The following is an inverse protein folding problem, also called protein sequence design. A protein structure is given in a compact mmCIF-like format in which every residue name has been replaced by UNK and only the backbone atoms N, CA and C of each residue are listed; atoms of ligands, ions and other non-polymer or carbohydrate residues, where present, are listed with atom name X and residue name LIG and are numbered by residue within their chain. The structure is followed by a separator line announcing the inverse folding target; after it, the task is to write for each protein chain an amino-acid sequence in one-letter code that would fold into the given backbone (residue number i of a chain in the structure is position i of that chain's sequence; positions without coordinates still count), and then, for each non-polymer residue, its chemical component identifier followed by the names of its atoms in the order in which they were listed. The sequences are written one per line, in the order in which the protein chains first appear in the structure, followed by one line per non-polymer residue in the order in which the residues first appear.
data_IF_309678752775
#
_entry.id   IF_309678752775
#
_cell.length_a   1.000
_cell.length_b   1.000
_cell.length_c   1.000
_cell.angle_alpha   90.00
_cell.angle_beta   90.00
_cell.angle_gamma   90.00
#
_symmetry.space_group_name_H-M   'P 1'
#
loop_
_entity.id
_entity.type
_entity.pdbx_description
1 polymer ?
#
# COMPACT_ATOMS: atom_id res chain seq x y z
N UNK A 1 20.56 5.20 -17.44
CA UNK A 1 19.32 4.73 -16.87
C UNK A 1 18.54 4.41 -17.62
N UNK A 2 17.62 3.74 -18.64
CA UNK A 2 16.26 3.76 -19.64
C UNK A 2 15.06 3.73 -17.94
N UNK A 3 14.21 4.38 -18.31
CA UNK A 3 12.87 4.58 -17.30
C UNK A 3 12.24 3.96 -18.47
N UNK A 4 11.71 2.59 -17.99
CA UNK A 4 11.17 2.09 -18.71
C UNK A 4 9.45 2.55 -18.46
N UNK A 5 8.58 3.26 -19.22
CA UNK A 5 7.26 3.58 -19.03
C UNK A 5 6.60 2.40 -19.32
N UNK A 6 6.74 1.37 -18.48
CA UNK A 6 5.54 0.26 -18.73
C UNK A 6 4.00 0.99 -18.55
N UNK A 7 3.09 -0.01 -19.43
CA UNK A 7 2.04 1.22 -19.73
C UNK A 7 1.35 0.25 -18.16
N UNK A 8 0.31 1.42 -18.07
CA UNK A 8 -0.53 0.82 -17.12
C UNK A 8 -1.43 -0.22 -16.81
N UNK A 9 -1.43 -1.12 -18.54
CA UNK A 9 -1.51 -2.67 -17.91
C UNK A 9 -0.73 -3.26 -17.82
N UNK A 10 0.32 -3.35 -17.94
CA UNK A 10 2.01 -4.20 -17.13
C UNK A 10 1.93 -3.85 -15.80
N UNK A 11 1.74 -2.80 -15.15
CA UNK A 11 1.60 -2.54 -13.84
C UNK A 11 0.46 -3.60 -13.08
N UNK A 12 -0.39 -3.78 -13.54
CA UNK A 12 -1.80 -5.13 -13.46
C UNK A 12 -1.60 -6.39 -12.94
N UNK A 13 -1.14 -6.65 -11.78
CA UNK A 13 -1.07 -8.12 -11.55
C UNK A 13 -2.14 -8.92 -11.93
N UNK A 14 -2.58 -9.51 -12.73
CA UNK A 14 -3.73 -10.65 -12.54
C UNK A 14 -3.69 -11.52 -12.15
N UNK A 15 -4.30 -12.08 -11.09
CA UNK A 15 -4.55 -13.06 -9.87
C UNK A 15 -5.89 -14.29 -10.54
N UNK A 16 -5.35 -14.92 -11.06
CA UNK A 16 -6.23 -16.04 -11.67
C UNK A 16 -6.44 -17.03 -10.55
N UNK A 17 -7.66 -17.33 -9.63
CA UNK A 17 -7.78 -18.68 -9.53
C UNK A 17 -8.94 -19.58 -10.47
N UNK A 18 -8.97 -20.97 -10.40
CA UNK A 18 -9.75 -21.56 -11.57
C UNK A 18 -10.04 -20.51 -12.53
N UNK A 19 -9.40 -20.02 -13.59
CA UNK A 19 -9.85 -18.81 -14.32
C UNK A 19 -10.48 -17.93 -14.51
N UNK A 20 -10.88 -17.79 -13.23
CA UNK A 20 -11.73 -16.16 -13.23
C UNK A 20 -10.53 -15.18 -12.27
N UNK A 21 -11.10 -13.86 -13.34
CA UNK A 21 -10.25 -12.89 -12.53
C UNK A 21 -10.61 -12.25 -11.26
N UNK A 22 -9.85 -12.78 -10.22
CA UNK A 22 -10.20 -11.61 -8.58
C UNK A 22 -9.84 -10.54 -8.41
N UNK A 23 -10.01 -9.07 -8.81
CA UNK A 23 -9.70 -8.40 -8.96
C UNK A 23 -9.76 -7.90 -7.57
N UNK A 24 -10.42 -7.75 -6.76
CA UNK A 24 -10.90 -7.39 -5.27
C UNK A 24 -9.63 -8.54 -4.35
N UNK A 25 -9.94 -9.84 -4.89
CA UNK A 25 -9.57 -10.59 -3.81
C UNK A 25 -7.88 -10.85 -4.36
N UNK A 26 -7.22 -10.60 -5.43
CA UNK A 26 -5.78 -10.38 -5.60
C UNK A 26 -5.22 -9.15 -5.40
N UNK A 27 -5.87 -8.51 -4.64
CA UNK A 27 -5.29 -6.78 -4.47
C UNK A 27 -5.50 -7.25 -2.60
N UNK A 28 -6.46 -8.50 -1.97
CA UNK A 28 -5.84 -8.65 -0.63
C UNK A 28 -4.85 -9.33 -0.75
N UNK A 29 -4.82 -10.79 -1.64
CA UNK A 29 -3.64 -11.19 -1.21
C UNK A 29 -2.25 -10.69 -1.96
N UNK A 30 -1.91 -9.73 -2.29
CA UNK A 30 -0.75 -8.62 -2.81
C UNK A 30 -0.56 -7.63 -0.96
N UNK A 31 -1.66 -7.28 -0.42
CA UNK A 31 -1.73 -6.40 0.29
C UNK A 31 -1.15 -7.18 1.76
N UNK A 32 -1.38 -8.54 1.66
CA UNK A 32 -1.42 -9.85 2.38
C UNK A 32 0.32 -10.03 2.66
N UNK A 33 0.78 -10.66 1.41
CA UNK A 33 2.18 -10.23 1.00
C UNK A 33 3.12 -9.45 1.38
N UNK A 34 2.92 -8.60 1.20
CA UNK A 34 3.71 -7.16 1.97
C UNK A 34 3.30 -6.48 2.98
N UNK A 35 1.71 -7.43 3.97
CA UNK A 35 1.89 -7.50 5.59
C UNK A 35 0.98 -5.77 5.45
N UNK A 36 0.58 -5.10 4.29
CA UNK A 36 -0.48 -4.24 4.23
C UNK A 36 -1.79 -4.48 4.38
N UNK A 37 -2.18 -5.52 4.76
CA UNK A 37 -3.70 -6.00 5.32
C UNK A 37 -4.31 -5.10 6.41
N UNK A 38 -3.60 -4.91 7.41
CA UNK A 38 -3.73 -4.22 8.37
C UNK A 38 -4.43 -2.76 8.51
N UNK A 39 -3.09 -2.16 7.76
CA UNK A 39 -2.90 -0.79 7.29
C UNK A 39 -4.44 -0.41 6.45
N UNK A 40 -4.94 -1.31 5.66
CA UNK A 40 -5.77 -1.04 5.10
C UNK A 40 -7.48 -1.62 5.98
N UNK A 41 -7.47 -2.36 6.34
CA UNK A 41 -8.46 -2.64 7.12
C UNK A 41 -8.61 -1.87 8.50
N UNK A 42 -7.90 -0.71 8.94
CA UNK A 42 -7.67 0.57 9.63
C UNK A 42 -7.06 -0.75 10.57
N UNK A 43 -6.54 -1.51 11.09
CA UNK A 43 -6.24 -2.21 12.51
C UNK A 43 -5.05 -1.34 12.96
N UNK A 44 -4.22 -0.92 11.62
CA UNK A 44 -2.72 -0.23 12.31
C UNK A 44 -2.93 1.20 11.70
N UNK A 45 -3.58 1.84 12.50
CA UNK A 45 -3.92 3.19 12.01
C UNK A 45 -2.29 4.39 12.29
N UNK A 46 -2.05 5.31 11.38
CA UNK A 46 -1.09 6.52 11.40
C UNK A 46 -0.51 6.66 12.93
N UNK A 47 0.41 6.31 13.60
CA UNK A 47 0.94 6.58 14.44
C UNK A 47 0.82 7.79 15.41
N UNK A 48 0.54 8.51 16.75
CA UNK A 48 0.66 10.31 16.75
C UNK A 48 1.74 10.49 17.31
N UNK A 49 1.77 11.73 17.18
CA UNK A 49 3.30 12.66 17.35
C UNK A 49 3.78 12.38 18.84
N UNK A 50 4.64 11.97 19.03
CA UNK A 50 5.19 11.97 20.82
C UNK A 50 6.31 13.02 20.78
N UNK A 51 6.18 14.28 21.11
CA UNK A 51 6.94 15.27 21.67
C UNK A 51 8.15 15.08 22.64
N UNK A 52 8.92 15.63 22.80
CA UNK A 52 9.98 15.42 23.76
C UNK A 52 9.57 16.84 24.37
N UNK A 53 10.41 17.38 25.83
CA UNK A 53 10.10 18.78 26.61
C UNK A 53 10.40 19.87 25.73
N UNK A 54 10.80 19.55 24.75
CA UNK A 54 11.11 21.07 23.66
C UNK A 54 10.42 21.20 22.25
N UNK A 55 8.62 20.57 22.42
CA UNK A 55 7.95 20.33 21.71
C UNK A 55 8.15 19.99 20.09
N UNK A 56 9.73 19.24 20.25
CA UNK A 56 10.58 18.68 19.19
C UNK A 56 9.54 17.01 18.84
N UNK A 57 8.80 16.78 18.01
CA UNK A 57 8.67 15.38 17.66
C UNK A 57 9.65 14.32 17.51
N UNK A 58 9.49 13.15 18.20
CA UNK A 58 10.69 12.39 18.46
C UNK A 58 10.16 11.24 18.08
N UNK A 59 8.99 10.85 17.30
CA UNK A 59 8.91 9.57 16.60
C UNK A 59 8.92 9.15 15.04
N UNK A 60 9.41 10.44 14.82
CA UNK A 60 8.94 11.08 12.96
C UNK A 60 9.54 10.20 11.88
N UNK A 61 10.52 9.65 12.39
CA UNK A 61 10.93 7.93 11.91
C UNK A 61 9.82 6.78 11.62
N UNK A 62 8.88 7.17 12.62
CA UNK A 62 8.20 5.70 12.73
C UNK A 62 6.57 6.27 11.84
N UNK A 63 6.46 7.76 11.88
CA UNK A 63 5.08 8.05 10.87
C UNK A 63 5.77 8.51 9.80
N UNK A 64 6.80 8.34 8.86
CA UNK A 64 7.43 8.19 7.62
C UNK A 64 7.46 7.05 6.83
N UNK A 65 7.55 6.32 7.83
CA UNK A 65 7.62 4.80 7.51
C UNK A 65 6.05 4.15 7.17
N UNK A 66 5.10 4.56 8.21
CA UNK A 66 4.08 4.44 8.20
C UNK A 66 3.84 5.05 7.12
N UNK A 67 3.57 6.17 6.69
CA UNK A 67 3.22 6.99 5.29
C UNK A 67 3.63 6.16 4.17
N UNK A 68 5.27 5.81 4.39
CA UNK A 68 5.44 5.08 2.94
C UNK A 68 4.47 3.54 2.53
N UNK A 69 4.30 3.27 3.89
CA UNK A 69 3.74 1.76 3.60
C UNK A 69 2.08 2.13 3.34
N UNK A 70 1.32 3.27 3.62
CA UNK A 70 0.04 3.44 3.58
C UNK A 70 -0.18 3.60 1.84
N UNK A 71 0.95 4.67 1.08
CA UNK A 71 1.36 5.21 0.03
C UNK A 71 1.02 3.67 -0.93
N UNK A 72 2.28 2.47 -0.52
CA UNK A 72 2.49 1.58 -1.25
C UNK A 72 1.13 1.04 -1.24
N UNK A 73 0.11 0.54 -0.19
CA UNK A 73 -0.79 0.04 -0.31
C UNK A 73 -2.11 0.49 -1.22
N UNK A 74 -2.20 2.32 -1.25
CA UNK A 74 -2.65 2.76 -1.87
C UNK A 74 -2.49 2.81 -3.41
N UNK A 75 -1.14 2.18 -3.84
CA UNK A 75 -1.09 2.47 -4.92
C UNK A 75 -1.17 0.65 -5.39
N UNK A 76 -1.30 -0.42 -4.95
CA UNK A 76 -1.73 -1.59 -4.88
C UNK A 76 -3.49 -1.59 -5.38
N UNK A 77 -4.01 -0.76 -4.68
CA UNK A 77 -5.72 -0.80 -4.99
C UNK A 77 -5.63 -0.27 -5.98
N UNK A 78 -5.46 1.29 -6.57
CA UNK A 78 -5.46 2.09 -7.28
C UNK A 78 -4.97 1.11 -8.57
N UNK A 79 -3.91 0.37 -8.93
CA UNK A 79 -3.43 -0.06 -9.98
C UNK A 79 -4.44 -0.99 -10.32
N UNK A 80 -5.13 -1.94 -9.56
CA UNK A 80 -5.56 -3.08 -9.25
C UNK A 80 -7.37 -3.20 -9.13
N UNK A 81 -7.66 -2.24 -8.94
CA UNK A 81 -9.55 -1.58 -8.59
C UNK A 81 -10.23 -0.83 -9.17
N UNK A 82 -8.96 0.68 -9.87
CA UNK A 82 -9.84 1.23 -10.35
C UNK A 82 -10.22 0.95 -12.04
N UNK A 83 -10.96 0.77 -12.57
CA UNK A 83 -11.11 0.98 -13.75
C UNK A 83 -10.62 1.90 -15.15
N UNK A 84 -9.63 1.34 -15.67
CA UNK A 84 -9.59 2.93 -17.01
C UNK A 84 -10.60 2.33 -17.62
#
# INVERSE_FOLDING_TARGET
MATQNLSANELRDYAKFNGINFRRYGVMLKLRRKKLEKLVLGQDPKPAETFNDENGVTNQDVIDNWIERDTDACSIIYYNIEPT
#
